data_IF_555507464621
#
_entry.id   IF_555507464621
#
_cell.length_a   1.000
_cell.length_b   1.000
_cell.length_c   1.000
_cell.angle_alpha   90.00
_cell.angle_beta   90.00
_cell.angle_gamma   90.00
#
_symmetry.space_group_name_H-M   'P 1'
#
loop_
_entity.id
_entity.type
_entity.pdbx_description
1 polymer ?
#
# COMPACT_ATOMS: atom_id res chain seq x y z
N UNK A 1 13.96 6.01 22.22
CA UNK A 1 14.50 4.50 22.20
C UNK A 1 14.26 3.96 20.52
N UNK A 2 15.83 4.16 19.85
CA UNK A 2 15.90 4.01 18.61
C UNK A 2 15.99 2.50 18.42
N UNK A 3 15.23 2.06 17.99
CA UNK A 3 14.46 0.42 17.48
C UNK A 3 15.35 0.38 16.11
N UNK A 4 16.48 0.63 16.10
CA UNK A 4 17.19 0.15 14.60
C UNK A 4 17.58 -1.37 14.74
N UNK A 5 17.30 -1.68 13.49
CA UNK A 5 17.38 -3.50 13.36
C UNK A 5 19.30 -3.45 13.57
N UNK A 6 19.80 -4.20 14.60
CA UNK A 6 20.98 -4.73 14.51
C UNK A 6 21.46 -5.81 12.98
N UNK A 7 20.28 -6.21 13.06
CA UNK A 7 20.22 -7.49 11.98
C UNK A 7 19.44 -7.00 10.44
N UNK A 8 20.12 -6.75 9.79
CA UNK A 8 19.49 -6.11 8.36
C UNK A 8 18.61 -7.56 7.83
N UNK A 9 19.15 -8.63 7.33
CA UNK A 9 18.17 -9.42 7.38
C UNK A 9 16.82 -9.79 7.94
N UNK A 10 16.90 -9.62 9.11
CA UNK A 10 15.59 -9.62 9.87
C UNK A 10 14.60 -8.50 9.66
N UNK A 11 15.61 -7.42 9.23
CA UNK A 11 14.56 -6.41 8.74
C UNK A 11 14.09 -6.27 7.44
N UNK A 12 14.21 -6.96 6.29
CA UNK A 12 13.92 -7.20 4.89
C UNK A 12 12.94 -8.20 5.06
N UNK A 13 13.26 -9.67 5.95
CA UNK A 13 12.12 -10.65 6.39
C UNK A 13 11.05 -10.02 7.14
N UNK A 14 11.00 -8.98 7.78
CA UNK A 14 10.02 -8.54 8.17
C UNK A 14 9.30 -7.28 7.67
N UNK A 15 10.10 -6.73 6.23
CA UNK A 15 9.32 -5.79 5.60
C UNK A 15 8.64 -6.80 4.39
N UNK A 16 9.25 -8.00 4.22
CA UNK A 16 8.66 -8.91 3.31
C UNK A 16 7.62 -9.04 4.13
N UNK A 17 7.32 -9.75 4.93
CA UNK A 17 6.47 -10.23 5.36
C UNK A 17 4.91 -9.21 5.52
N UNK A 18 5.14 -7.79 5.90
CA UNK A 18 4.68 -6.71 6.04
C UNK A 18 3.68 -6.89 4.45
N UNK A 19 4.27 -6.34 3.30
CA UNK A 19 4.02 -6.60 1.93
C UNK A 19 3.03 -8.03 2.22
N UNK A 20 3.70 -9.09 2.18
CA UNK A 20 3.01 -10.50 2.31
C UNK A 20 1.23 -10.12 2.98
N UNK A 21 1.63 -9.97 4.10
CA UNK A 21 0.26 -9.70 4.94
C UNK A 21 -0.73 -8.77 4.44
N UNK A 22 -0.22 -7.25 3.88
CA UNK A 22 -1.16 -6.34 3.25
C UNK A 22 -1.93 -7.13 2.08
N UNK A 23 -1.38 -8.32 0.99
CA UNK A 23 -2.26 -8.86 0.66
C UNK A 23 -3.66 -9.16 0.78
N UNK A 24 -3.16 -9.52 2.17
CA UNK A 24 -4.61 -10.51 2.10
C UNK A 24 -5.87 -9.35 2.71
N UNK A 25 -5.15 -8.39 2.53
CA UNK A 25 -6.33 -7.53 2.46
C UNK A 25 -7.27 -7.36 0.91
N UNK A 26 -6.81 -8.24 0.14
CA UNK A 26 -7.49 -8.36 -1.45
C UNK A 26 -8.49 -9.17 -1.15
N UNK A 27 -9.10 -9.44 -2.08
CA UNK A 27 -10.24 -10.51 -2.69
C UNK A 27 -9.13 -11.98 -2.82
N UNK A 28 -9.86 -12.93 -2.50
CA UNK A 28 -10.63 -13.36 -1.64
C UNK A 28 -11.07 -13.46 -0.34
N UNK A 29 -10.11 -12.79 0.22
CA UNK A 29 -10.00 -13.05 1.95
C UNK A 29 -10.49 -12.02 2.32
N UNK A 30 -10.34 -10.26 2.21
CA UNK A 30 -10.91 -8.84 2.51
C UNK A 30 -10.67 -8.76 3.86
N UNK A 31 -9.19 -8.95 3.93
CA UNK A 31 -9.29 -8.60 5.54
C UNK A 31 -8.45 -7.53 5.29
N UNK A 32 -8.98 -5.80 4.73
CA UNK A 32 -8.42 -4.78 4.36
C UNK A 32 -8.25 -3.76 5.86
N UNK A 33 -8.47 -4.32 7.56
CA UNK A 33 -7.72 -3.75 8.36
C UNK A 33 -6.40 -4.37 9.18
N UNK A 34 -5.98 -5.16 8.16
CA UNK A 34 -4.80 -5.56 8.18
C UNK A 34 -3.59 -4.38 7.67
N UNK A 35 -3.90 -3.42 6.77
CA UNK A 35 -3.29 -2.18 6.25
C UNK A 35 -3.27 -1.21 7.03
N UNK A 36 -4.07 -1.15 7.96
CA UNK A 36 -4.07 -0.26 9.16
C UNK A 36 -3.01 -0.81 10.01
N UNK A 37 -2.31 -1.57 10.04
CA UNK A 37 -1.26 -2.14 11.02
C UNK A 37 0.33 -1.66 10.09
N UNK A 38 0.22 -2.66 8.56
CA UNK A 38 1.07 -2.42 7.74
C UNK A 38 1.83 -1.75 7.27
N UNK A 39 0.78 -0.80 6.54
CA UNK A 39 0.95 0.73 6.15
C UNK A 39 2.11 1.60 7.82
N UNK A 40 1.50 1.70 8.19
CA UNK A 40 1.81 2.55 9.31
C UNK A 40 3.44 1.64 9.87
N UNK A 41 3.35 0.37 10.06
CA UNK A 41 4.72 -0.16 10.39
C UNK A 41 5.94 -0.30 9.51
N UNK A 42 5.20 0.16 7.70
CA UNK A 42 6.53 0.17 6.69
C UNK A 42 6.71 1.41 6.67
N UNK A 43 6.15 2.69 7.07
CA UNK A 43 6.17 4.06 7.26
C UNK A 43 6.77 3.81 8.36
N UNK A 44 7.41 4.07 9.47
CA UNK A 44 7.60 3.64 10.55
C UNK A 44 8.89 3.08 10.34
N UNK A 45 9.30 2.35 9.73
CA UNK A 45 10.68 1.23 9.16
C UNK A 45 11.45 2.31 8.44
N UNK A 46 10.70 2.95 7.26
CA UNK A 46 11.71 4.00 6.63
C UNK A 46 11.80 5.22 7.55
N UNK A 47 10.99 5.67 8.27
CA UNK A 47 11.60 6.77 9.06
C UNK A 47 12.51 6.80 10.30
N UNK A 48 13.12 5.31 10.08
CA UNK A 48 14.26 5.10 11.11
C UNK A 48 15.38 5.19 10.30
N UNK A 49 15.12 4.99 9.02
CA UNK A 49 16.30 5.34 7.63
C UNK A 49 16.42 6.78 6.71
N UNK A 50 15.62 7.67 7.44
CA UNK A 50 15.28 8.45 6.53
C UNK A 50 16.27 9.55 5.53
N UNK A 51 17.54 8.85 5.86
CA UNK A 51 18.53 9.70 5.10
C UNK A 51 19.56 8.57 4.04
N UNK A 52 18.92 7.43 4.20
CA UNK A 52 19.81 6.11 3.43
C UNK A 52 18.92 5.91 2.49
N UNK A 53 18.77 6.67 1.45
CA UNK A 53 18.44 6.40 -0.23
C UNK A 53 18.20 4.99 -0.93
N UNK A 54 19.56 4.17 -0.87
CA UNK A 54 19.40 2.81 -1.19
C UNK A 54 18.70 2.22 -0.28
N UNK A 55 18.98 1.93 0.94
CA UNK A 55 18.18 1.49 2.00
C UNK A 55 16.63 1.77 1.79
N UNK A 56 16.13 2.55 1.74
CA UNK A 56 14.69 3.31 1.73
C UNK A 56 14.00 2.15 0.65
N UNK A 57 14.90 2.60 -0.96
CA UNK A 57 14.25 1.55 -2.13
C UNK A 57 13.95 0.89 -1.93
N UNK A 58 15.47 -0.07 -1.23
CA UNK A 58 15.18 -1.71 -1.31
C UNK A 58 13.85 -2.09 -0.19
N UNK A 59 13.93 -1.38 0.98
CA UNK A 59 13.11 -1.41 2.06
C UNK A 59 11.64 -1.47 1.17
N UNK A 60 11.17 -0.42 0.33
CA UNK A 60 10.27 -0.44 -0.73
C UNK A 60 9.92 -1.61 -1.46
N UNK A 61 10.94 -1.89 -1.92
CA UNK A 61 10.94 -2.84 -3.14
C UNK A 61 11.05 -4.71 -2.45
N UNK A 62 11.03 -4.10 -1.59
CA UNK A 62 11.08 -5.60 -0.50
C UNK A 62 9.26 -5.80 -0.43
N UNK A 63 9.08 -4.66 0.45
CA UNK A 63 7.44 -4.59 0.49
C UNK A 63 6.90 -5.05 -1.07
N UNK A 64 6.95 -4.29 -1.66
CA UNK A 64 6.08 -4.66 -2.72
C UNK A 64 6.25 -6.07 -3.23
N UNK A 65 7.88 -6.53 -2.86
CA UNK A 65 7.80 -7.75 -3.89
C UNK A 65 7.10 -8.91 -2.95
N UNK A 66 7.16 -8.82 -1.68
CA UNK A 66 5.83 -9.36 -0.76
C UNK A 66 4.41 -9.20 -1.24
N UNK A 67 4.00 -8.48 -1.43
CA UNK A 67 2.51 -7.81 -1.45
C UNK A 67 2.50 -8.40 -3.58
N UNK A 68 3.34 -8.09 -4.14
CA UNK A 68 2.79 -9.04 -4.98
C UNK A 68 2.90 -10.58 -5.88
N UNK A 69 4.11 -11.03 -4.97
CA UNK A 69 4.26 -12.34 -5.15
C UNK A 69 3.37 -13.60 -4.56
N UNK A 70 1.84 -12.60 -3.42
CA UNK A 70 1.23 -13.44 -2.96
C UNK A 70 0.05 -13.52 -3.49
N UNK A 71 -0.02 -11.81 -3.95
CA UNK A 71 -1.55 -11.18 -4.71
C UNK A 71 -1.23 -12.07 -6.25
N UNK A 72 0.03 -12.24 -6.78
CA UNK A 72 -0.37 -12.31 -8.13
C UNK A 72 0.43 -14.04 -8.69
N UNK A 73 -0.25 -14.97 -7.59
CA UNK A 73 0.46 -16.15 -8.19
C UNK A 73 -0.52 -16.87 -9.26
N UNK A 74 -1.69 -16.58 -9.10
CA UNK A 74 -2.76 -16.86 -10.02
C UNK A 74 -2.29 -16.71 -11.46
N UNK A 75 -0.96 -15.49 -11.48
CA UNK A 75 -0.82 -15.36 -13.27
C UNK A 75 0.05 -16.76 -13.68
N UNK A 76 0.50 -17.71 -12.79
CA UNK A 76 1.04 -18.60 -13.31
C UNK A 76 0.35 -19.93 -13.73
N UNK A 77 -1.38 -19.68 -13.47
CA UNK A 77 -2.45 -20.38 -13.70
C UNK A 77 -2.60 -20.43 -15.23
N UNK A 78 -2.32 -19.25 -15.97
CA UNK A 78 -2.76 -19.52 -17.46
C UNK A 78 -1.78 -19.56 -17.94
N UNK A 79 -0.53 -20.32 -17.76
CA UNK A 79 0.48 -20.67 -18.44
C UNK A 79 0.64 -21.98 -17.94
N UNK A 80 -0.44 -23.01 -17.23
CA UNK A 80 -0.45 -24.15 -17.32
C UNK A 80 -1.41 -24.58 -18.79
N UNK A 81 -2.04 -23.57 -19.26
CA UNK A 81 -2.61 -24.13 -20.45
C UNK A 81 -2.33 -24.62 -21.85
N UNK A 82 -1.11 -24.50 -21.61
CA UNK A 82 -0.55 -25.18 -23.39
C UNK A 82 0.67 -25.70 -22.16
N UNK A 83 1.10 -26.59 -22.77
CA UNK A 83 2.84 -27.51 -22.27
C UNK A 83 3.84 -26.50 -22.43
N UNK A 84 3.79 -25.89 -23.66
CA UNK A 84 5.03 -25.20 -24.63
C UNK A 84 5.59 -23.86 -23.19
N UNK A 85 4.43 -23.81 -22.62
CA UNK A 85 4.21 -22.13 -21.36
C UNK A 85 5.13 -22.59 -19.82
N UNK A 86 4.74 -24.00 -19.34
CA UNK A 86 5.20 -24.52 -18.19
C UNK A 86 6.51 -24.09 -17.80
N UNK A 87 7.21 -24.46 -18.85
CA UNK A 87 8.64 -23.75 -17.88
C UNK A 87 9.30 -22.46 -17.76
N UNK A 88 8.07 -21.92 -17.99
CA UNK A 88 8.08 -20.47 -17.01
C UNK A 88 7.15 -20.01 -16.51
N UNK A 89 6.55 -21.00 -15.81
CA UNK A 89 5.98 -20.57 -14.61
C UNK A 89 6.79 -20.23 -13.56
N UNK A 90 8.00 -21.27 -13.29
CA UNK A 90 8.81 -19.96 -12.29
C UNK A 90 9.68 -18.62 -12.26
N UNK A 91 9.79 -18.77 -13.41
CA UNK A 91 10.30 -16.84 -13.88
C UNK A 91 8.73 -16.02 -13.72
N UNK A 92 7.81 -16.24 -14.33
CA UNK A 92 6.47 -15.49 -14.06
C UNK A 92 6.55 -15.38 -12.53
N UNK A 93 6.33 -16.44 -11.51
CA UNK A 93 6.03 -16.12 -10.32
C UNK A 93 6.94 -15.19 -9.74
N UNK A 94 8.12 -15.12 -9.76
CA UNK A 94 9.15 -14.49 -9.27
C UNK A 94 9.11 -13.17 -9.83
N UNK A 95 9.75 -12.83 -11.51
CA UNK A 95 10.09 -11.74 -11.98
C UNK A 95 9.28 -11.28 -12.36
N UNK A 96 7.53 -11.19 -12.29
CA UNK A 96 6.97 -10.42 -12.51
C UNK A 96 6.82 -9.60 -11.13
N UNK A 97 6.37 -9.97 -9.90
CA UNK A 97 6.31 -9.46 -8.83
C UNK A 97 7.45 -8.68 -8.33
N UNK A 98 8.15 -9.23 -8.90
CA UNK A 98 10.17 -8.61 -8.71
C UNK A 98 10.14 -7.20 -9.12
N UNK A 99 9.59 -7.18 -10.56
CA UNK A 99 9.42 -5.54 -11.91
C UNK A 99 8.54 -4.95 -10.93
N UNK A 100 7.26 -5.36 -10.58
CA UNK A 100 6.32 -4.74 -9.76
C UNK A 100 6.61 -4.27 -8.31
N UNK A 101 7.62 -4.95 -7.67
CA UNK A 101 7.85 -4.39 -6.33
C UNK A 101 9.02 -2.94 -6.78
N UNK A 102 9.54 -3.05 -8.06
CA UNK A 102 10.51 -1.74 -8.50
C UNK A 102 9.15 -0.45 -8.16
N UNK A 103 8.51 -0.67 -8.35
CA UNK A 103 7.38 0.95 -8.37
C UNK A 103 7.41 1.57 -6.68
N UNK A 104 7.30 0.29 -5.58
CA UNK A 104 7.24 0.40 -4.50
C UNK A 104 8.68 0.92 -3.73
N UNK A 105 9.52 0.71 -4.93
CA UNK A 105 11.33 0.88 -4.52
C UNK A 105 11.38 2.36 -5.19
N UNK A 106 10.92 2.45 -6.22
CA UNK A 106 10.96 4.00 -6.21
C UNK A 106 9.86 4.99 -5.85
N UNK A 107 9.10 4.56 -5.70
CA UNK A 107 8.64 5.32 -4.47
C UNK A 107 9.11 5.33 -2.98
N UNK A 108 9.47 4.67 -2.50
CA UNK A 108 10.13 4.82 -1.20
C UNK A 108 11.33 5.68 -1.41
N UNK A 109 12.18 5.36 -2.55
CA UNK A 109 13.29 6.57 -2.90
C UNK A 109 12.93 8.10 -3.04
N UNK A 110 12.13 8.22 -3.75
CA UNK A 110 11.41 9.56 -4.11
C UNK A 110 10.72 9.97 -2.49
N UNK A 111 9.99 9.49 -1.25
CA UNK A 111 10.04 9.50 -0.25
C UNK A 111 10.95 10.32 0.54
N UNK A 112 12.03 9.06 0.31
CA UNK A 112 13.57 9.60 1.38
C UNK A 112 14.45 10.82 0.94
N UNK A 113 14.29 11.33 -0.86
CA UNK A 113 14.81 12.18 -1.09
C UNK A 113 14.42 13.87 -0.67
N UNK A 114 12.38 13.37 0.00
CA UNK A 114 12.27 14.48 0.74
C UNK A 114 12.79 14.67 1.97
N UNK A 115 13.47 14.10 2.60
CA UNK A 115 13.73 13.95 3.51
C UNK A 115 12.85 13.87 5.41
N UNK A 116 12.01 12.27 4.90
CA UNK A 116 11.49 13.03 6.00
C UNK A 116 11.37 12.89 7.29
N UNK A 117 10.38 13.19 8.03
CA UNK A 117 10.36 13.45 9.27
C UNK A 117 9.62 12.59 10.11
N UNK A 118 9.12 12.87 11.98
CA UNK A 118 8.34 12.08 12.29
C UNK A 118 7.29 13.12 12.41
N UNK A 119 6.68 13.16 11.31
CA UNK A 119 5.49 14.35 11.22
C UNK A 119 4.50 13.73 10.30
N UNK A 120 3.18 14.53 9.94
CA UNK A 120 1.94 14.47 9.68
C UNK A 120 2.51 14.70 8.20
N UNK A 121 3.05 16.18 7.27
CA UNK A 121 3.91 16.02 6.24
C UNK A 121 4.12 15.05 5.79
N UNK A 122 5.11 14.12 6.68
CA UNK A 122 5.76 12.88 5.81
C UNK A 122 4.83 11.84 5.68
N UNK A 123 3.80 11.73 6.60
CA UNK A 123 2.75 10.77 5.92
C UNK A 123 1.95 10.93 4.63
N UNK A 124 1.45 12.15 4.52
CA UNK A 124 1.15 13.09 3.08
C UNK A 124 1.83 12.70 1.70
N UNK A 125 3.42 13.21 2.22
CA UNK A 125 4.31 13.00 1.10
C UNK A 125 4.44 11.00 0.68
N UNK A 126 3.96 10.51 1.54
CA UNK A 126 4.41 9.02 1.56
C UNK A 126 3.00 8.67 0.94
N UNK A 127 2.15 8.97 0.95
CA UNK A 127 0.79 8.35 0.53
C UNK A 127 0.98 8.94 -1.01
N UNK A 128 1.13 10.09 -1.15
CA UNK A 128 1.23 11.08 -2.40
C UNK A 128 2.47 10.16 -3.45
N UNK A 129 3.51 9.98 -3.01
CA UNK A 129 4.51 9.49 -3.75
C UNK A 129 4.38 7.91 -4.02
N UNK A 130 3.59 6.99 -3.14
CA UNK A 130 2.60 5.72 -3.58
C UNK A 130 2.16 6.11 -4.47
N UNK A 131 1.22 6.73 -4.30
CA UNK A 131 -0.40 7.04 -5.18
C UNK A 131 0.56 7.20 -6.81
N UNK A 132 1.67 8.37 -6.55
CA UNK A 132 1.86 8.72 -8.09
C UNK A 132 2.91 7.32 -8.72
N UNK A 133 3.78 6.95 -7.96
CA UNK A 133 4.37 5.10 -8.93
C UNK A 133 3.01 4.04 -9.15
N UNK A 134 1.85 4.03 -8.10
CA UNK A 134 0.86 3.11 -8.76
C UNK A 134 0.04 3.79 -9.88
N UNK A 135 0.30 5.17 -10.09
CA UNK A 135 -0.35 5.72 -11.59
C UNK A 135 0.43 5.54 -12.22
N UNK A 136 1.76 5.17 -12.28
CA UNK A 136 2.83 5.65 -13.33
C UNK A 136 2.95 3.99 -13.73
N UNK A 137 2.67 2.99 -12.89
CA UNK A 137 2.56 1.56 -13.03
C UNK A 137 1.43 1.28 -14.19
N UNK A 138 0.38 1.83 -14.44
CA UNK A 138 -0.99 2.04 -15.38
C UNK A 138 -0.64 2.00 -16.42
N UNK A 139 0.54 2.29 -16.74
CA UNK A 139 1.00 3.06 -18.28
C UNK A 139 2.25 2.24 -18.52
N UNK A 140 3.54 2.30 -17.70
CA UNK A 140 4.56 1.84 -18.07
C UNK A 140 4.35 -0.08 -18.77
N UNK A 141 4.90 0.10 -20.35
CA UNK A 141 5.10 -1.40 -21.06
C UNK A 141 4.02 -1.89 -21.51
N UNK A 142 2.60 -1.25 -21.61
CA UNK A 142 1.21 -0.99 -21.53
C UNK A 142 0.32 -1.26 -20.69
N UNK A 143 0.76 -1.19 -19.29
CA UNK A 143 0.73 -0.96 -18.08
C UNK A 143 0.12 -1.83 -16.90
N UNK A 144 0.28 -2.50 -16.00
CA UNK A 144 0.11 -3.63 -15.50
C UNK A 144 -0.69 -3.07 -13.82
N UNK A 145 -2.23 -2.37 -13.74
CA UNK A 145 -2.68 -1.94 -12.85
C UNK A 145 -3.36 -2.66 -12.01
N UNK A 146 -2.81 -3.83 -11.36
CA UNK A 146 -3.43 -5.21 -10.78
C UNK A 146 -2.85 -5.16 -9.54
N UNK A 147 -4.26 -5.07 -8.31
CA UNK A 147 -3.98 -5.00 -7.04
C UNK A 147 -3.82 -3.42 -6.58
N UNK A 148 -4.77 -2.58 -6.83
CA UNK A 148 -4.80 -1.41 -6.45
C UNK A 148 -5.21 -1.49 -5.35
N UNK A 149 -4.41 -0.67 -4.25
CA UNK A 149 -4.55 -1.05 -2.38
C UNK A 149 -6.24 -0.74 -1.91
N UNK A 150 -7.02 0.13 -3.08
CA UNK A 150 -8.21 0.95 -3.01
C UNK A 150 -9.14 -0.83 -2.65
N UNK A 151 -8.89 -2.25 -3.77
CA UNK A 151 -9.20 -3.18 -3.94
C UNK A 151 -9.60 -3.85 -2.81
N UNK A 152 -8.94 -3.51 -1.53
CA UNK A 152 -9.00 -3.86 -0.30
C UNK A 152 -10.92 -3.80 0.25
N UNK A 153 -11.22 -2.57 -0.35
CA UNK A 153 -12.57 -2.20 -0.24
C UNK A 153 -13.73 -2.64 -1.46
N UNK A 154 -13.69 -3.45 -2.35
CA UNK A 154 -14.20 -3.87 -3.69
C UNK A 154 -15.53 -4.81 -3.12
N UNK A 155 -15.07 -5.24 -1.99
CA UNK A 155 -16.58 -6.37 -1.32
C UNK A 155 -17.62 -5.06 -0.87
N UNK A 156 -17.11 -3.47 -0.22
CA UNK A 156 -18.03 -2.68 0.52
C UNK A 156 -18.65 -1.51 -0.69
N UNK A 157 -19.61 -2.08 -1.21
CA UNK A 157 -20.33 -1.29 -2.53
C UNK A 157 -21.01 -0.20 -1.90
N UNK A 158 -21.17 0.37 -0.63
CA UNK A 158 -21.60 1.32 -0.30
C UNK A 158 -20.34 2.50 -0.57
N UNK A 159 -19.06 2.05 0.67
CA UNK A 159 -17.49 2.81 0.73
C UNK A 159 -17.25 2.93 -0.87
N UNK A 160 -17.20 2.16 -1.75
CA UNK A 160 -16.60 2.42 -3.33
C UNK A 160 -17.65 3.20 -4.01
N UNK A 161 -18.48 3.95 -4.02
CA UNK A 161 -19.26 4.74 -4.76
C UNK A 161 -18.49 6.22 -4.73
N UNK A 162 -17.79 6.01 -3.73
CA UNK A 162 -16.87 7.43 -4.12
C UNK A 162 -16.28 7.33 -5.50
N UNK A 163 -15.70 6.56 -6.12
CA UNK A 163 -15.19 6.03 -7.22
C UNK A 163 -15.82 6.97 -8.88
N UNK A 164 -17.46 6.93 -8.27
CA UNK A 164 -17.62 7.72 -9.40
C UNK A 164 -18.20 9.23 -9.73
N UNK A 165 -17.17 9.64 -8.63
CA UNK A 165 -17.17 11.02 -8.34
C UNK A 165 -15.48 11.44 -8.61
N UNK A 166 -14.53 10.80 -8.19
CA UNK A 166 -12.85 10.88 -8.61
C UNK A 166 -12.53 10.25 -8.90
N UNK A 167 -12.76 8.71 -9.48
CA UNK A 167 -11.99 8.15 -9.81
C UNK A 167 -11.02 7.37 -9.34
N UNK A 168 -10.55 6.09 -9.86
CA UNK A 168 -9.95 5.00 -9.17
C UNK A 168 -8.20 5.73 -8.44
N UNK A 169 -7.61 6.05 -9.27
CA UNK A 169 -6.26 6.58 -8.27
C UNK A 169 -6.04 7.48 -7.37
N UNK A 170 -7.33 8.23 -7.61
CA UNK A 170 -7.95 9.65 -6.16
C UNK A 170 -8.81 8.59 -5.36
N UNK A 171 -9.59 7.55 -5.59
CA UNK A 171 -9.83 7.06 -4.61
C UNK A 171 -8.50 5.72 -3.80
N UNK A 172 -7.41 5.33 -4.41
CA UNK A 172 -6.66 4.91 -3.83
C UNK A 172 -5.62 5.56 -2.99
N UNK A 173 -5.39 6.60 -3.27
CA UNK A 173 -4.36 7.93 -2.31
C UNK A 173 -5.37 8.11 -1.18
N UNK A 174 -6.50 8.18 -1.10
CA UNK A 174 -7.32 8.41 -0.37
C UNK A 174 -7.00 7.19 1.11
N UNK A 175 -7.49 6.24 0.28
CA UNK A 175 -7.28 4.67 0.55
C UNK A 175 -5.76 4.70 1.27
N UNK A 176 -4.45 4.42 0.72
CA UNK A 176 -3.80 4.56 1.26
C UNK A 176 -3.16 5.71 2.35
N UNK A 177 -3.66 6.96 2.23
CA UNK A 177 -3.89 8.02 3.54
C UNK A 177 -4.37 7.70 4.62
N UNK A 178 -5.60 6.68 4.50
CA UNK A 178 -6.59 6.35 5.64
C UNK A 178 -6.07 5.19 6.33
N UNK A 179 -5.04 4.39 5.55
CA UNK A 179 -4.59 3.17 6.22
C UNK A 179 -3.28 3.77 6.70
N UNK A 180 -2.74 4.80 6.29
CA UNK A 180 -1.20 5.49 7.28
C UNK A 180 -1.47 5.69 8.46
N UNK A 181 -2.86 6.67 8.14
CA UNK A 181 -3.32 7.38 9.60
C UNK A 181 -2.89 6.98 11.27
N UNK A 182 -2.90 5.92 11.25
CA UNK A 182 -2.67 5.25 12.66
C UNK A 182 -1.36 5.80 13.17
N UNK A 183 -0.44 5.93 12.17
CA UNK A 183 1.21 6.06 12.55
C UNK A 183 1.14 7.34 13.14
N UNK A 184 0.12 8.28 13.43
CA UNK A 184 0.08 9.48 14.60
C UNK A 184 -0.31 9.11 15.41
N UNK A 185 -0.29 8.11 16.22
CA UNK A 185 -0.49 7.92 17.34
C UNK A 185 1.06 7.28 18.01
N UNK A 186 2.15 7.40 16.82
CA UNK A 186 3.88 7.17 17.56
C UNK A 186 4.52 8.28 17.38
N UNK A 187 3.83 9.27 16.82
CA UNK A 187 4.51 10.53 16.69
C UNK A 187 4.23 11.47 18.45
N UNK A 188 5.22 12.45 18.53
CA UNK A 188 5.36 12.98 19.45
C UNK A 188 4.58 14.34 19.80
N UNK A 189 2.74 14.13 19.19
CA UNK A 189 1.92 14.82 19.35
C UNK A 189 0.93 15.40 20.48
N UNK A 190 0.61 16.48 20.51
CA UNK A 190 -0.61 16.35 21.70
C UNK A 190 -1.74 15.48 21.72
N UNK A 191 -1.89 14.92 22.78
CA UNK A 191 -3.63 14.13 22.46
C UNK A 191 -4.67 14.31 21.63
N UNK A 192 -4.99 15.91 21.77
CA UNK A 192 -6.28 16.87 20.87
C UNK A 192 -5.74 16.70 19.25
N UNK A 193 -4.62 16.82 19.21
CA UNK A 193 -3.81 16.16 17.59
C UNK A 193 -4.32 15.23 17.37
N UNK A 194 -3.73 14.09 18.05
CA UNK A 194 -4.22 12.94 17.93
C UNK A 194 -5.88 12.46 17.68
N UNK A 195 -6.89 12.95 18.71
CA UNK A 195 -7.98 12.55 18.42
C UNK A 195 -8.76 13.24 17.58
N UNK A 196 -8.03 14.89 17.30
CA UNK A 196 -8.91 15.45 16.09
C UNK A 196 -8.54 14.81 14.56
N UNK A 197 -7.96 13.97 14.59
CA UNK A 197 -6.94 12.60 13.45
C UNK A 197 -7.65 12.08 13.23
N UNK A 198 -8.34 11.36 14.34
CA UNK A 198 -9.14 9.59 14.26
C UNK A 198 -10.45 10.43 13.80
N UNK A 199 -10.91 11.50 14.51
CA UNK A 199 -12.66 12.14 14.36
C UNK A 199 -12.70 12.60 13.29
N UNK A 200 -11.48 12.86 12.40
CA UNK A 200 -12.13 13.27 11.53
C UNK A 200 -12.05 12.14 9.98
N UNK A 201 -10.94 11.28 10.67
CA UNK A 201 -10.83 10.33 9.80
C UNK A 201 -12.25 9.25 9.61
N UNK A 202 -12.69 9.56 10.92
CA UNK A 202 -14.05 8.42 11.50
C UNK A 202 -14.92 9.10 10.56
N UNK A 203 -15.37 10.63 10.97
CA UNK A 203 -16.04 11.11 10.29
C UNK A 203 -15.86 11.28 8.73
N UNK A 204 -15.23 11.06 8.12
CA UNK A 204 -14.83 10.70 6.61
C UNK A 204 -15.45 9.50 5.92
N UNK A 205 -15.20 8.24 7.14
CA UNK A 205 -15.36 6.88 6.62
C UNK A 205 -17.41 7.08 6.83
N UNK A 206 -17.36 7.36 8.09
CA UNK A 206 -19.10 7.15 8.34
C UNK A 206 -20.10 8.08 6.95
N UNK A 207 -19.41 9.18 6.53
CA UNK A 207 -19.69 10.17 5.67
C UNK A 207 -20.26 9.43 4.11
N UNK A 208 -19.14 9.03 3.84
CA UNK A 208 -18.89 8.25 2.62
C UNK A 208 -19.59 7.55 2.52
N UNK A 209 -19.81 6.29 3.60
CA UNK A 209 -20.36 5.00 3.59
C UNK A 209 -21.46 5.54 4.09
N UNK A 210 -22.15 6.20 4.41
CA UNK A 210 -23.77 6.83 4.45
C UNK A 210 -24.30 7.46 2.80
N UNK A 211 -23.21 8.23 2.60
CA UNK A 211 -24.23 9.18 1.25
C UNK A 211 -23.95 7.98 -0.06
N UNK A 212 -22.78 7.07 -0.21
CA UNK A 212 -22.65 6.00 -0.60
C UNK A 212 -23.92 4.63 -0.66
N UNK A 213 -24.55 4.12 0.22
CA UNK A 213 -25.84 3.46 0.76
C UNK A 213 -27.22 4.44 0.22
N UNK A 214 -26.71 5.90 0.58
CA UNK A 214 -27.69 6.67 -0.44
C UNK A 214 -28.19 6.26 -1.31
N UNK A 215 -26.84 6.11 -1.88
CA UNK A 215 -26.72 6.28 -4.04
C UNK A 215 -27.44 4.96 -4.17
N UNK A 216 -26.81 3.78 -3.33
CA UNK A 216 -27.61 2.21 -3.65
C UNK A 216 -28.65 2.22 -3.69
N UNK A 217 -29.40 3.16 -2.89
CA UNK A 217 -31.27 2.98 -2.40
C UNK A 217 -31.90 3.76 -3.53
N UNK A 218 -31.20 4.53 -4.04
CA UNK A 218 -31.79 5.69 -5.58
C UNK A 218 -31.44 4.67 -7.13
N UNK A 219 -31.02 3.54 -6.96
CA UNK A 219 -30.83 2.74 -8.33
C UNK A 219 -31.58 1.23 -7.83
#
# INVERSE_FOLDING_TARGET
MTLKFKNQILLYVYVFLLGLISSFSLPPYDIFYLNFISYPAFLWILLIYPNDKVKSFNIGWTFGFGYFISSLYWITNSLTFEDNFKPLIPFALILIPLFLGLFYGLSTLTFSFLNPKKNFLSILIFATSLSIFEYIRSFVFGGFPWNLISFSFVNYLGFIQLLSVIGTYAFNSIIILLFLLPIVLLFEYKRNFKLSIFFISLLFCLSNYLWGNSNLKNH
#
